data_IF_138699496390
#
_entry.id   IF_138699496390
#
_cell.length_a   1.000
_cell.length_b   1.000
_cell.length_c   1.000
_cell.angle_alpha   90.00
_cell.angle_beta   90.00
_cell.angle_gamma   90.00
#
_symmetry.space_group_name_H-M   'P 1'
#
loop_
_entity.id
_entity.type
_entity.pdbx_description
1 polymer ?
#
# COMPACT_ATOMS: atom_id res chain seq x y z
N UNK A 1 0.19 -5.77 9.84
CA UNK A 1 -0.43 -7.53 9.51
C UNK A 1 -0.75 -7.96 8.86
N UNK A 2 -0.73 -9.10 8.07
CA UNK A 2 -1.60 -9.63 6.55
C UNK A 2 -2.51 -10.18 7.11
N UNK A 3 -3.94 -9.75 7.19
CA UNK A 3 -4.91 -11.32 8.01
C UNK A 3 -5.08 -12.20 7.01
N UNK A 4 -5.72 -12.34 5.72
CA UNK A 4 -5.76 -13.78 5.52
C UNK A 4 -4.34 -14.41 5.39
N UNK A 5 -4.73 -15.77 5.17
CA UNK A 5 -3.41 -16.82 4.86
C UNK A 5 -2.70 -16.27 3.29
N UNK A 6 -1.43 -16.12 3.41
CA UNK A 6 -0.54 -15.72 2.17
C UNK A 6 0.60 -16.62 1.90
N UNK A 7 1.18 -16.62 1.33
CA UNK A 7 2.67 -16.50 0.68
C UNK A 7 3.73 -15.36 -0.09
N UNK A 8 4.69 -15.49 -0.04
CA UNK A 8 5.52 -14.42 -0.56
C UNK A 8 6.11 -15.01 -1.85
N UNK A 9 6.09 -15.26 -3.22
CA UNK A 9 6.62 -15.62 -4.27
C UNK A 9 7.11 -14.44 -5.08
N UNK A 10 7.68 -14.92 -6.38
CA UNK A 10 7.96 -13.88 -7.39
C UNK A 10 6.64 -13.05 -8.10
N UNK A 11 6.91 -12.01 -7.79
CA UNK A 11 5.82 -11.03 -8.54
C UNK A 11 5.66 -11.20 -9.58
N UNK A 12 3.98 -11.70 -10.04
CA UNK A 12 3.53 -11.11 -11.72
C UNK A 12 3.80 -9.82 -12.20
N UNK A 13 4.12 -9.13 -11.71
CA UNK A 13 4.48 -7.36 -12.25
C UNK A 13 6.49 -7.48 -12.45
N UNK A 14 6.45 -7.18 -13.83
CA UNK A 14 7.96 -7.16 -14.29
C UNK A 14 8.57 -6.35 -13.53
N UNK A 15 9.91 -6.67 -12.94
CA UNK A 15 10.62 -6.07 -12.34
C UNK A 15 10.37 -5.78 -10.60
N UNK A 16 9.49 -6.35 -10.27
CA UNK A 16 8.80 -6.18 -9.01
C UNK A 16 8.92 -6.83 -7.95
N UNK A 17 10.23 -7.91 -8.03
CA UNK A 17 10.64 -8.77 -7.50
C UNK A 17 9.82 -10.06 -7.11
N UNK A 18 9.20 -9.92 -5.52
CA UNK A 18 8.65 -10.22 -5.12
C UNK A 18 7.12 -9.88 -4.66
N UNK A 19 6.28 -10.59 -4.40
CA UNK A 19 4.77 -10.38 -4.26
C UNK A 19 3.94 -11.09 -3.26
N UNK A 20 3.04 -10.50 -2.19
CA UNK A 20 2.47 -11.30 -1.77
C UNK A 20 0.77 -11.46 -2.45
N UNK A 21 0.81 -12.64 -2.27
CA UNK A 21 -0.13 -13.96 -2.36
C UNK A 21 -1.16 -14.61 -1.72
N UNK A 22 -2.46 -14.26 -2.16
CA UNK A 22 -3.81 -14.94 -1.35
C UNK A 22 -3.32 -16.63 -1.44
N UNK A 23 -3.38 -17.22 -0.31
CA UNK A 23 -3.96 -18.50 0.19
C UNK A 23 -5.62 -18.74 0.39
N UNK A 24 -6.13 -18.03 -0.13
CA UNK A 24 -7.30 -18.07 0.28
C UNK A 24 -8.43 -17.29 -0.66
N UNK A 25 -9.53 -17.22 -0.45
CA UNK A 25 -10.61 -16.75 -1.22
C UNK A 25 -10.92 -15.24 -0.03
N UNK A 26 -10.87 -13.80 -0.40
CA UNK A 26 -10.73 -12.80 0.25
C UNK A 26 -12.52 -12.36 -0.35
N UNK A 27 -13.25 -12.09 0.50
CA UNK A 27 -14.53 -11.41 -0.12
C UNK A 27 -14.10 -10.24 -0.22
N UNK A 28 -15.08 -9.18 -1.29
CA UNK A 28 -15.36 -7.69 -1.39
C UNK A 28 -15.15 -7.05 -0.30
N UNK A 29 -14.85 -6.01 0.38
CA UNK A 29 -14.66 -5.36 1.56
C UNK A 29 -14.20 -5.97 3.00
N UNK A 30 -13.74 -6.84 2.58
CA UNK A 30 -12.54 -7.76 3.47
C UNK A 30 -11.72 -6.96 3.79
N UNK A 31 -10.94 -6.66 4.85
CA UNK A 31 -9.67 -6.02 5.53
C UNK A 31 -8.36 -7.24 4.84
N UNK A 32 -7.62 -7.14 3.90
CA UNK A 32 -6.44 -7.99 3.53
C UNK A 32 -5.24 -7.41 4.82
N UNK A 33 -4.56 -6.43 5.03
CA UNK A 33 -4.05 -5.89 5.88
C UNK A 33 -4.24 -4.72 6.84
N UNK A 34 -4.03 -5.37 8.13
CA UNK A 34 -4.06 -3.80 9.57
C UNK A 34 -2.75 -3.28 10.28
N UNK A 35 -2.69 -1.80 10.44
CA UNK A 35 -1.60 -2.06 11.35
C UNK A 35 -0.94 -2.46 12.09
N UNK A 36 -0.03 -2.91 12.98
CA UNK A 36 0.47 -3.34 13.90
C UNK A 36 1.70 -3.16 14.05
N UNK A 37 2.33 -2.91 15.48
CA UNK A 37 3.76 -2.95 16.01
C UNK A 37 3.93 -1.31 15.62
N UNK A 38 2.95 -0.59 15.27
CA UNK A 38 3.87 1.24 15.16
C UNK A 38 4.49 1.70 16.24
N UNK A 39 5.42 1.29 16.62
CA UNK A 39 6.05 1.58 18.07
C UNK A 39 6.78 3.63 17.62
N UNK A 40 6.95 4.08 16.41
CA UNK A 40 7.11 5.79 16.15
C UNK A 40 6.84 6.33 14.79
N UNK A 41 6.44 7.14 14.66
CA UNK A 41 6.09 8.16 13.33
C UNK A 41 7.05 8.87 13.46
N UNK A 42 7.34 9.64 12.21
CA UNK A 42 8.56 10.35 11.68
C UNK A 42 7.73 11.73 11.02
N UNK A 43 8.20 12.99 11.02
CA UNK A 43 7.94 13.65 9.89
C UNK A 43 8.02 13.37 8.62
N UNK A 44 8.34 14.04 7.70
CA UNK A 44 8.82 13.77 6.20
C UNK A 44 10.35 14.26 6.01
N UNK A 45 10.17 15.60 7.26
CA UNK A 45 11.97 16.60 7.20
C UNK A 45 12.20 15.51 8.09
N UNK A 46 11.90 14.63 9.16
CA UNK A 46 13.30 13.71 10.08
C UNK A 46 13.16 12.92 8.83
N UNK A 47 12.61 11.92 8.11
CA UNK A 47 12.83 10.93 7.53
C UNK A 47 13.91 11.18 6.46
N UNK A 48 13.84 12.54 5.86
CA UNK A 48 14.93 13.11 5.06
C UNK A 48 16.28 13.10 5.60
N UNK A 49 16.11 13.71 6.76
CA UNK A 49 17.39 14.23 7.64
C UNK A 49 17.83 13.06 8.23
N UNK A 50 17.44 11.84 8.43
CA UNK A 50 17.76 10.30 8.70
C UNK A 50 19.16 9.99 7.92
N UNK A 51 20.39 9.80 8.61
CA UNK A 51 21.73 9.12 7.98
C UNK A 51 21.70 8.52 6.82
N UNK A 52 20.57 7.63 6.36
CA UNK A 52 20.26 6.58 5.92
C UNK A 52 19.27 6.70 4.57
N UNK A 53 18.61 8.06 5.27
CA UNK A 53 17.25 8.65 4.10
C UNK A 53 17.01 7.46 2.93
N UNK A 54 18.39 7.73 2.07
CA UNK A 54 18.24 7.22 0.79
C UNK A 54 17.78 5.46 0.77
N UNK A 55 18.87 4.39 2.08
CA UNK A 55 18.06 3.45 2.02
C UNK A 55 17.04 3.03 2.33
N UNK A 56 16.17 3.97 3.39
CA UNK A 56 15.20 4.11 3.87
C UNK A 56 13.78 4.31 3.33
N UNK A 57 14.23 5.08 2.29
CA UNK A 57 12.72 5.65 1.63
C UNK A 57 12.04 4.53 1.08
N UNK A 58 12.34 3.39 0.46
CA UNK A 58 11.98 2.13 0.06
C UNK A 58 10.99 1.50 1.19
N UNK A 59 11.24 1.27 2.47
CA UNK A 59 10.59 1.30 3.54
C UNK A 59 9.97 2.00 4.95
N UNK A 60 9.27 3.08 4.08
CA UNK A 60 8.82 4.23 4.48
C UNK A 60 7.46 4.66 3.50
N UNK A 61 6.28 4.64 4.93
CA UNK A 61 4.99 4.64 4.33
C UNK A 61 4.49 5.76 4.74
N UNK A 62 3.52 6.54 4.60
CA UNK A 62 2.90 7.46 5.30
C UNK A 62 1.28 6.81 5.63
N UNK A 63 1.18 7.43 6.78
CA UNK A 63 -0.37 6.80 7.83
C UNK A 63 -0.81 8.25 7.56
N UNK A 64 -0.76 9.23 7.63
CA UNK A 64 -1.51 10.14 7.73
C UNK A 64 -1.17 11.36 7.82
N UNK A 65 -1.42 12.33 7.40
CA UNK A 65 -1.05 13.86 7.60
C UNK A 65 0.65 13.65 7.05
N UNK A 66 1.69 14.80 7.33
CA UNK A 66 3.01 14.38 7.61
C UNK A 66 3.36 13.16 9.06
N UNK A 67 3.15 11.80 8.62
CA UNK A 67 3.07 11.12 9.40
C UNK A 67 3.39 10.06 8.78
N UNK A 68 4.97 9.50 9.15
CA UNK A 68 5.20 8.41 8.48
C UNK A 68 6.06 7.17 9.26
N UNK A 69 5.91 6.04 8.84
CA UNK A 69 6.77 4.78 9.48
C UNK A 69 7.65 4.93 8.97
N UNK A 70 8.94 3.86 9.66
CA UNK A 70 9.91 3.44 8.70
C UNK A 70 10.28 1.91 8.95
N UNK A 71 10.08 1.14 8.00
CA UNK A 71 10.32 -0.65 8.37
C UNK A 71 11.47 -0.91 8.07
N UNK A 72 12.76 -0.73 8.63
CA UNK A 72 14.42 -0.84 8.03
C UNK A 72 13.89 -3.08 7.98
N UNK A 73 13.23 -3.69 8.57
CA UNK A 73 13.57 -4.53 8.95
C UNK A 73 13.10 -5.45 7.60
N UNK A 74 12.08 -4.74 7.21
CA UNK A 74 11.70 -5.32 5.72
C UNK A 74 10.49 -6.35 5.57
N UNK A 75 9.32 -6.46 6.61
CA UNK A 75 8.71 -7.16 6.87
C UNK A 75 7.10 -7.26 6.15
N UNK A 76 6.95 -8.96 5.74
CA UNK A 76 6.20 -8.87 4.47
C UNK A 76 5.24 -7.97 3.78
N UNK A 77 4.46 -7.32 4.23
CA UNK A 77 4.04 -5.99 4.11
C UNK A 77 4.32 -5.08 3.17
N UNK A 78 5.89 -5.28 3.15
CA UNK A 78 6.63 -4.30 2.00
C UNK A 78 6.42 -4.91 0.95
N UNK A 79 6.22 -6.32 0.38
CA UNK A 79 6.18 -7.10 -0.33
C UNK A 79 4.85 -7.02 -1.16
N UNK A 80 3.97 -6.14 -0.99
CA UNK A 80 2.75 -5.60 -1.29
C UNK A 80 2.92 -4.46 -2.72
N UNK A 81 3.12 -5.01 -3.67
CA UNK A 81 3.68 -4.39 -5.04
C UNK A 81 2.21 -2.69 -5.24
N UNK A 82 2.72 -2.30 -6.24
CA UNK A 82 1.68 -1.31 -6.77
C UNK A 82 1.37 -1.48 -7.79
N UNK A 83 -0.15 -1.06 -8.34
CA UNK A 83 -0.94 -1.05 -9.03
C UNK A 83 -1.89 0.57 -9.32
N UNK A 84 -2.11 1.13 -10.49
CA UNK A 84 -2.66 1.82 -10.97
C UNK A 84 -4.55 1.30 -10.75
N UNK A 85 -4.45 0.38 -11.05
CA UNK A 85 -5.76 -0.59 -10.99
C UNK A 85 -5.18 -1.88 -10.06
N UNK A 86 -5.34 -0.85 -8.68
CA UNK A 86 -5.13 -2.04 -7.69
C UNK A 86 -5.93 -2.99 -6.97
N UNK A 87 -5.93 -4.07 -6.34
CA UNK A 87 -6.64 -5.11 -5.87
C UNK A 87 -7.58 -4.68 -4.68
N UNK A 88 -6.00 -4.01 -3.94
CA UNK A 88 -6.34 -3.16 -3.00
C UNK A 88 -6.81 -2.10 -2.37
N UNK A 89 -7.91 -1.82 -1.83
CA UNK A 89 -7.64 0.24 -1.47
C UNK A 89 -7.21 0.28 -0.06
N UNK A 90 -6.00 1.18 -0.43
CA UNK A 90 -5.39 1.83 1.00
C UNK A 90 -5.89 2.79 1.79
N UNK A 91 -6.39 3.06 2.75
CA UNK A 91 -6.70 3.83 3.71
C UNK A 91 -6.55 3.88 5.03
N UNK A 92 -5.93 4.69 5.35
CA UNK A 92 -5.16 5.18 6.63
C UNK A 92 -4.52 3.91 7.12
N UNK A 93 -3.77 3.23 6.86
CA UNK A 93 -2.51 1.91 7.46
C UNK A 93 -3.48 0.49 7.22
N UNK A 94 -5.17 0.55 6.87
CA UNK A 94 -5.87 -0.42 6.43
C UNK A 94 -5.99 -0.59 4.72
N UNK A 95 -5.73 -1.72 4.57
CA UNK A 95 -5.85 -2.14 3.12
C UNK A 95 -7.17 -3.25 2.93
N UNK A 96 -8.31 -3.12 2.50
CA UNK A 96 -9.44 -2.77 2.22
C UNK A 96 -9.61 -3.67 0.81
N UNK A 97 -10.14 -4.87 0.51
CA UNK A 97 -10.14 -5.92 -0.84
C UNK A 97 -11.78 -5.35 -1.65
N UNK A 98 -10.69 -4.60 -2.82
CA UNK A 98 -11.58 -3.64 -3.45
C UNK A 98 -12.88 -4.57 -4.21
N UNK A 99 -12.25 -5.72 -4.89
CA UNK A 99 -13.32 -6.97 -5.15
C UNK A 99 -13.52 -8.40 -4.41
N UNK A 100 -13.91 -9.29 -4.99
CA UNK A 100 -13.97 -10.89 -4.81
C UNK A 100 -12.27 -10.77 -5.10
N UNK A 101 -11.76 -11.11 -4.31
CA UNK A 101 -9.97 -11.71 -4.37
C UNK A 101 -10.63 -13.31 -4.44
N UNK A 102 -9.87 -14.01 -5.71
CA UNK A 102 -9.61 -15.70 -5.62
C UNK A 102 -8.00 -15.72 -4.97
N UNK A 103 -8.35 -17.02 -4.13
CA UNK A 103 -6.93 -17.45 -4.32
C UNK A 103 -5.72 -17.68 -5.33
N UNK A 104 -4.83 -17.19 -5.11
CA UNK A 104 -3.38 -16.83 -5.53
C UNK A 104 -3.67 -15.33 -6.47
N UNK A 105 -4.60 -14.86 -5.79
CA UNK A 105 -4.01 -13.27 -6.48
C UNK A 105 -3.06 -12.69 -5.48
N UNK A 106 -2.58 -11.84 -6.45
CA UNK A 106 -1.50 -10.83 -6.07
C UNK A 106 -2.16 -9.32 -5.19
N UNK A 107 -1.73 -9.35 -4.04
CA UNK A 107 -1.91 -8.24 -3.53
C UNK A 107 -1.48 -7.20 -4.16
N UNK A 108 -2.09 -5.80 -4.81
CA UNK A 108 -1.66 -4.52 -5.11
C UNK A 108 -2.31 -4.07 -4.10
N UNK A 109 -1.59 -2.63 -4.42
CA UNK A 109 -2.28 -0.91 -3.95
C UNK A 109 -1.60 -0.03 -4.74
N UNK A 110 -2.56 1.48 -4.82
CA UNK A 110 -1.79 2.31 -5.13
C UNK A 110 -0.97 3.31 -4.44
N UNK A 111 0.36 3.19 -4.75
CA UNK A 111 1.53 4.08 -3.63
C UNK A 111 1.03 4.98 -3.83
N UNK A 112 0.20 5.61 -4.37
CA UNK A 112 0.54 7.73 -4.70
C UNK A 112 -0.10 7.80 -3.44
N UNK A 113 -1.01 6.70 -2.48
CA UNK A 113 -1.96 6.79 -1.34
C UNK A 113 -0.42 6.68 0.16
N UNK A 114 0.82 6.04 -0.31
CA UNK A 114 2.03 5.63 1.00
C UNK A 114 3.08 6.88 0.62
N UNK A 115 3.28 7.27 -0.44
CA UNK A 115 3.83 8.45 -0.42
C UNK A 115 4.26 10.05 -0.01
N UNK A 116 4.78 10.47 0.56
CA UNK A 116 4.72 11.91 0.75
C UNK A 116 4.55 12.49 -0.70
N UNK A 117 3.45 13.43 -0.26
CA UNK A 117 3.17 14.41 -1.20
C UNK A 117 4.49 14.83 -2.08
N UNK A 118 4.09 14.95 -3.55
CA UNK A 118 5.14 15.06 -4.94
C UNK A 118 5.87 14.36 -5.06
N UNK A 119 6.82 13.56 -3.90
CA UNK A 119 7.62 12.26 -4.18
C UNK A 119 7.39 11.07 -4.87
N UNK A 120 8.29 10.91 -6.16
CA UNK A 120 8.40 10.30 -7.08
C UNK A 120 9.24 9.16 -7.09
N UNK A 121 8.47 7.66 -7.50
CA UNK A 121 9.58 6.44 -7.48
C UNK A 121 10.28 6.39 -8.57
N UNK A 122 11.65 5.65 -7.94
CA UNK A 122 11.89 5.44 -8.79
C UNK A 122 12.19 4.82 -10.08
N UNK A 123 11.09 3.86 -9.79
CA UNK A 123 10.93 2.76 -10.72
C UNK A 123 9.18 3.19 -11.72
N UNK A 124 8.75 2.96 -12.53
CA UNK A 124 7.53 3.42 -13.32
C UNK A 124 6.55 1.90 -13.49
N UNK A 125 5.34 2.57 -12.85
CA UNK A 125 4.45 1.46 -13.45
C UNK A 125 4.36 0.65 -14.43
N UNK A 126 4.50 -0.99 -14.23
CA UNK A 126 5.03 -1.65 -15.06
C UNK A 126 3.82 -1.72 -16.18
N UNK A 127 2.67 -1.70 -15.96
CA UNK A 127 1.77 -1.65 -17.36
C UNK A 127 1.49 -0.71 -17.77
N UNK A 128 1.68 0.38 -17.46
CA UNK A 128 1.27 1.83 -18.19
C UNK A 128 2.01 2.88 -18.25
N UNK A 129 3.84 2.34 -17.77
CA UNK A 129 4.48 3.44 -17.79
C UNK A 129 5.16 4.91 -17.13
N UNK A 130 3.44 4.73 -16.25
CA UNK A 130 3.62 6.22 -15.94
C UNK A 130 4.28 6.24 -14.62
N UNK A 131 4.91 7.64 -14.00
CA UNK A 131 5.31 7.95 -12.81
C UNK A 131 4.59 7.72 -11.82
N UNK A 132 4.74 7.32 -11.20
CA UNK A 132 4.04 6.78 -9.27
C UNK A 132 4.80 8.53 -8.58
N UNK A 133 3.54 9.15 -8.77
CA UNK A 133 3.97 10.27 -7.68
C UNK A 133 3.09 10.75 -6.69
N UNK A 134 3.09 10.77 -5.34
CA UNK A 134 2.36 10.86 -3.78
C UNK A 134 1.14 11.62 -4.14
N UNK A 135 0.43 11.69 -3.57
CA UNK A 135 -0.77 12.20 -3.82
C UNK A 135 -0.72 13.32 -2.21
N UNK A 136 -1.24 14.52 -2.80
CA UNK A 136 -1.32 15.62 -1.68
C UNK A 136 -2.48 14.80 -0.62
N UNK A 137 -2.08 15.57 0.98
CA UNK A 137 -2.60 14.33 2.04
C UNK A 137 -4.15 14.26 1.76
N UNK A 138 -4.89 15.78 1.65
CA UNK A 138 -5.82 15.90 1.55
C UNK A 138 -6.92 15.13 -0.04
N UNK A 139 -6.18 15.20 -0.71
CA UNK A 139 -6.75 14.51 -2.15
C UNK A 139 -6.85 13.14 -2.06
N UNK A 140 -5.44 12.44 -1.53
CA UNK A 140 -5.41 10.86 -1.06
C UNK A 140 -6.33 10.82 0.08
N UNK A 141 -6.92 11.20 1.02
CA UNK A 141 -7.89 11.15 2.09
C UNK A 141 -9.47 11.08 1.45
N UNK A 142 -9.56 11.98 0.67
CA UNK A 142 -10.95 12.15 0.06
C UNK A 142 -11.11 11.47 -1.17
N UNK A 143 -10.14 11.02 -1.93
CA UNK A 143 -10.27 9.59 -2.78
C UNK A 143 -10.40 8.18 -1.55
N UNK A 144 -9.60 8.21 -1.05
CA UNK A 144 -9.87 6.67 -0.57
C UNK A 144 -11.18 6.28 0.69
N UNK A 145 -11.64 7.47 1.12
CA UNK A 145 -12.65 8.13 2.16
C UNK A 145 -13.84 7.77 0.96
N UNK A 146 -14.18 7.87 0.10
CA UNK A 146 -15.29 7.94 -1.37
C UNK A 146 -15.02 6.59 -1.61
N UNK A 147 -13.84 5.76 -2.06
CA UNK A 147 -13.99 4.81 -2.66
C UNK A 147 -14.03 3.26 -1.33
N UNK A 148 -13.82 4.14 -0.37
CA UNK A 148 -14.10 3.11 1.47
C UNK A 148 -15.67 3.60 1.32
N UNK A 149 -16.54 4.21 1.34
CA UNK A 149 -17.70 4.38 1.73
C UNK A 149 -18.74 3.85 -0.05
N UNK A 150 -18.26 3.72 -0.92
CA UNK A 150 -18.56 2.75 -1.76
C UNK A 150 -18.33 1.47 -1.99
N UNK A 151 -17.30 1.12 -1.02
CA UNK A 151 -17.33 -0.53 -0.96
C UNK A 151 -18.38 -1.00 0.00
N UNK A 152 -18.73 0.31 1.25
CA UNK A 152 -19.44 -0.61 2.49
C UNK A 152 -21.03 -0.20 2.12
N UNK A 153 -21.52 0.50 0.87
CA UNK A 153 -22.83 0.59 0.44
C UNK A 153 -22.77 -0.51 -0.48
N UNK A 154 -22.40 -0.93 -1.22
CA UNK A 154 -22.68 -2.41 -1.79
C UNK A 154 -22.51 -3.57 -0.91
N UNK A 155 -22.02 -3.92 0.55
CA UNK A 155 -21.71 -5.07 1.06
C UNK A 155 -23.33 -4.98 1.95
N UNK A 156 -24.19 -4.04 1.62
CA UNK A 156 -25.17 -4.34 2.45
C UNK A 156 -26.71 -4.62 1.30
N UNK A 157 -26.88 -4.75 0.21
CA UNK A 157 -27.70 -4.94 -0.58
C UNK A 157 -27.90 -6.55 -0.94
#
# INVERSE_FOLDING_TARGET
MILPRYHVAASGIPGAGKGIFLDEDVARGRLITAPDDIRKVYKWSEVLAHPDAQQLLGATVRWFEDRYTITPEWPDECYINHSFTPCGLWHLGFVFALTDLAEGTEITVDYRHLLAPGQEEDFRDALTGRAIVGYDWHESLAMSTAQLHALMERAGA
#
